data_IF_245192560985
#
_entry.id   IF_245192560985
#
_cell.length_a   1.000
_cell.length_b   1.000
_cell.length_c   1.000
_cell.angle_alpha   90.00
_cell.angle_beta   90.00
_cell.angle_gamma   90.00
#
_symmetry.space_group_name_H-M   'P 1'
#
loop_
_entity.id
_entity.type
_entity.pdbx_description
1 polymer ?
#
# COMPACT_ATOMS: atom_id res chain seq x y z
N UNK A 1 -3.51 -6.53 -25.13
CA UNK A 1 -3.30 -6.19 -23.51
C UNK A 1 -3.20 -6.23 -22.41
N UNK A 2 -3.94 -6.97 -22.15
CA UNK A 2 -3.47 -8.22 -21.12
C UNK A 2 -1.79 -8.78 -20.72
N UNK A 3 -1.12 -9.06 -22.00
CA UNK A 3 -0.10 -9.55 -22.52
C UNK A 3 1.01 -8.65 -22.16
N UNK A 4 0.50 -7.24 -22.34
CA UNK A 4 1.60 -6.19 -22.57
C UNK A 4 1.50 -5.88 -20.92
N UNK A 5 0.52 -5.70 -20.25
CA UNK A 5 0.25 -5.71 -18.51
C UNK A 5 0.85 -6.62 -18.02
N UNK A 6 1.05 -7.61 -18.26
CA UNK A 6 1.80 -8.43 -17.74
C UNK A 6 3.34 -8.57 -17.39
N UNK A 7 3.82 -8.15 -18.80
CA UNK A 7 5.27 -7.69 -19.11
C UNK A 7 5.82 -6.40 -18.35
N UNK A 8 4.50 -5.77 -18.53
CA UNK A 8 5.05 -3.96 -17.64
C UNK A 8 4.83 -4.25 -15.74
N UNK A 9 4.35 -5.53 -15.60
CA UNK A 9 3.76 -5.61 -13.92
C UNK A 9 5.45 -6.01 -13.57
N UNK A 10 5.79 -6.92 -14.65
CA UNK A 10 7.01 -7.81 -14.21
C UNK A 10 8.23 -7.17 -14.05
N UNK A 11 8.78 -5.81 -15.00
CA UNK A 11 9.61 -4.59 -15.12
C UNK A 11 9.51 -3.78 -13.99
N UNK A 12 7.98 -3.66 -13.72
CA UNK A 12 7.43 -2.51 -12.56
C UNK A 12 8.45 -3.53 -11.29
N UNK A 13 8.08 -4.50 -11.04
CA UNK A 13 8.10 -5.43 -9.86
C UNK A 13 9.63 -5.37 -9.64
N UNK A 14 10.28 -5.56 -10.65
CA UNK A 14 12.07 -5.46 -10.66
C UNK A 14 12.77 -4.51 -10.46
N UNK A 15 11.89 -3.28 -10.41
CA UNK A 15 12.55 -2.03 -10.18
C UNK A 15 12.41 -0.98 -9.54
N UNK A 16 11.10 -0.97 -9.38
CA UNK A 16 9.99 -0.28 -8.04
C UNK A 16 10.81 -0.48 -6.94
N UNK A 17 11.00 -1.17 -6.06
CA UNK A 17 11.91 -1.21 -4.83
C UNK A 17 13.06 -0.33 -4.65
N UNK A 18 13.95 -0.53 -5.84
CA UNK A 18 14.97 0.35 -6.04
C UNK A 18 14.14 2.03 -5.81
N UNK A 19 13.12 2.39 -6.42
CA UNK A 19 12.74 3.55 -6.51
C UNK A 19 12.45 3.91 -5.42
N UNK A 20 11.65 3.40 -4.50
CA UNK A 20 11.09 3.36 -3.50
C UNK A 20 12.21 4.17 -2.30
N UNK A 21 13.06 2.87 -2.10
CA UNK A 21 14.84 3.05 -1.59
C UNK A 21 15.39 4.28 -2.13
N UNK A 22 15.44 4.93 -3.17
CA UNK A 22 15.68 5.98 -3.94
C UNK A 22 14.83 7.15 -3.38
N UNK A 23 13.70 7.23 -3.21
CA UNK A 23 12.72 8.35 -2.98
C UNK A 23 12.31 8.56 -1.31
N UNK A 24 12.61 7.42 -0.43
CA UNK A 24 12.79 7.33 0.76
C UNK A 24 14.63 8.21 1.45
N UNK A 25 15.39 7.39 0.64
CA UNK A 25 16.53 8.40 1.50
C UNK A 25 16.51 9.41 0.51
N UNK A 26 16.45 10.29 -0.51
CA UNK A 26 15.50 11.78 -0.95
C UNK A 26 14.70 12.66 0.43
N UNK A 27 14.34 11.89 0.83
CA UNK A 27 13.64 12.74 1.63
C UNK A 27 14.08 12.75 2.73
N UNK A 28 14.73 12.06 3.47
CA UNK A 28 15.77 11.78 4.82
C UNK A 28 16.65 12.84 4.19
N UNK A 29 16.99 12.66 3.24
CA UNK A 29 18.51 13.72 3.03
C UNK A 29 18.06 15.17 2.95
N UNK A 30 17.10 14.65 2.54
CA UNK A 30 16.13 16.93 2.51
C UNK A 30 15.63 17.02 4.27
N UNK A 31 15.10 16.25 5.07
CA UNK A 31 14.63 16.96 5.83
C UNK A 31 15.64 16.77 7.32
N UNK A 32 17.17 16.15 6.67
CA UNK A 32 18.01 16.48 7.80
C UNK A 32 18.82 17.53 7.74
N UNK A 33 18.55 18.64 6.85
CA UNK A 33 18.22 19.90 7.10
C UNK A 33 17.38 20.35 8.38
N UNK A 34 17.77 21.85 8.97
CA UNK A 34 16.97 22.69 9.42
C UNK A 34 15.91 23.18 8.60
N UNK A 35 14.72 23.03 8.92
CA UNK A 35 13.79 23.68 8.27
C UNK A 35 13.44 25.25 8.46
N UNK A 36 13.59 25.85 7.33
CA UNK A 36 13.25 27.56 7.30
C UNK A 36 12.86 28.13 8.54
N UNK A 37 13.52 29.29 8.87
CA UNK A 37 12.60 29.85 10.47
C UNK A 37 11.56 30.77 10.23
N UNK A 38 11.08 31.39 8.78
CA UNK A 38 10.41 32.22 8.66
C UNK A 38 8.81 31.21 8.25
N UNK A 39 7.86 31.80 8.43
CA UNK A 39 6.94 30.95 7.81
C UNK A 39 6.66 30.93 6.47
N UNK A 40 6.89 31.55 5.70
CA UNK A 40 7.35 31.15 4.08
C UNK A 40 7.18 30.00 3.69
N UNK A 41 9.09 29.70 3.65
CA UNK A 41 10.16 28.97 3.93
C UNK A 41 10.01 27.87 4.80
N UNK A 42 9.55 27.84 5.65
CA UNK A 42 8.97 26.59 6.65
C UNK A 42 7.83 26.03 5.72
N UNK A 43 6.95 26.80 5.48
CA UNK A 43 5.42 26.26 4.51
C UNK A 43 5.98 25.60 3.13
N UNK A 44 7.05 26.18 2.36
CA UNK A 44 7.50 25.38 1.18
C UNK A 44 7.99 24.78 1.38
N UNK A 45 9.32 24.17 2.20
CA UNK A 45 9.36 23.29 2.96
C UNK A 45 9.04 22.04 2.99
N UNK A 46 7.81 22.14 4.26
CA UNK A 46 6.99 21.30 5.12
C UNK A 46 5.95 20.55 3.37
N UNK A 47 5.67 21.51 2.30
CA UNK A 47 5.13 21.26 1.67
C UNK A 47 5.81 19.92 0.46
N UNK A 48 6.96 20.35 0.56
CA UNK A 48 8.21 19.40 -0.26
C UNK A 48 8.39 18.08 0.33
N UNK A 49 8.59 18.66 1.71
CA UNK A 49 8.52 17.29 2.68
C UNK A 49 7.81 15.97 2.28
N UNK A 50 6.08 16.66 2.24
CA UNK A 50 4.83 15.89 2.05
C UNK A 50 4.88 15.38 0.51
N UNK A 51 5.03 16.21 -0.76
CA UNK A 51 4.85 16.01 -1.53
C UNK A 51 5.96 14.31 -1.89
N UNK A 52 7.24 14.54 -1.05
CA UNK A 52 8.34 13.61 -1.90
C UNK A 52 7.61 12.22 -0.70
N UNK A 53 6.50 12.29 0.60
CA UNK A 53 6.41 11.45 0.91
C UNK A 53 5.12 10.35 0.12
N UNK A 54 3.86 11.64 -0.76
CA UNK A 54 3.45 11.11 -1.08
C UNK A 54 3.86 10.35 -2.23
N UNK A 55 4.85 11.06 -3.08
CA UNK A 55 5.54 10.12 -4.52
C UNK A 55 5.89 8.77 -3.66
N UNK A 56 6.60 8.24 -2.71
CA UNK A 56 7.13 7.37 -2.01
C UNK A 56 5.86 6.50 -1.86
N UNK A 57 4.82 6.53 -0.69
CA UNK A 57 3.59 5.79 -0.98
C UNK A 57 2.82 5.62 -2.11
N UNK A 58 2.88 6.46 -3.65
CA UNK A 58 2.67 6.13 -5.15
C UNK A 58 3.06 5.12 -5.45
N UNK A 59 4.56 4.63 -5.43
CA UNK A 59 5.49 3.75 -5.66
C UNK A 59 5.57 2.59 -4.92
N UNK A 60 4.89 2.69 -3.80
CA UNK A 60 4.81 1.85 -2.52
C UNK A 60 2.98 0.94 -3.19
N UNK A 61 2.25 1.75 -3.48
CA UNK A 61 1.05 0.93 -4.12
C UNK A 61 1.41 0.70 -5.73
N UNK A 62 1.86 1.15 -6.57
CA UNK A 62 2.35 0.95 -7.56
C UNK A 62 3.27 -0.49 -7.58
N UNK A 63 3.88 -0.64 -6.72
CA UNK A 63 4.72 -2.07 -6.40
C UNK A 63 4.05 -3.37 -5.72
N UNK A 64 3.23 -3.01 -5.08
CA UNK A 64 2.21 -3.94 -4.22
C UNK A 64 0.94 -4.75 -5.98
N UNK A 65 0.67 -3.17 -6.40
CA UNK A 65 0.22 -4.25 -7.80
C UNK A 65 0.88 -4.86 -8.57
N UNK A 66 2.05 -4.54 -9.14
CA UNK A 66 3.03 -5.32 -9.89
C UNK A 66 3.01 -6.38 -9.46
N UNK A 67 3.14 -6.76 -8.16
CA UNK A 67 3.71 -8.05 -7.37
C UNK A 67 2.30 -8.96 -7.14
N UNK A 68 1.30 -8.36 -7.94
CA UNK A 68 -0.12 -8.84 -7.81
C UNK A 68 -0.60 -9.51 -6.65
N UNK A 69 -0.12 -8.83 -5.53
CA UNK A 69 -0.62 -8.51 -4.54
C UNK A 69 -1.28 -7.92 -4.11
N UNK A 70 -3.03 -8.19 -4.36
CA UNK A 70 -4.18 -7.74 -4.33
C UNK A 70 -4.19 -6.25 -3.12
N UNK A 71 -4.77 -5.14 -3.62
CA UNK A 71 -5.07 -4.54 -2.46
C UNK A 71 -5.86 -5.16 -1.48
N UNK A 72 -5.68 -5.00 0.00
CA UNK A 72 -6.58 -5.66 0.82
C UNK A 72 -8.03 -5.27 0.54
N UNK A 73 -8.73 -6.13 -0.73
CA UNK A 73 -10.14 -5.28 -0.95
C UNK A 73 -11.16 -5.74 0.44
N UNK A 74 -11.29 -4.50 0.97
CA UNK A 74 -12.10 -4.46 1.96
C UNK A 74 -13.09 -5.26 1.84
N UNK A 75 -14.23 -5.30 0.60
CA UNK A 75 -15.15 -5.93 0.99
C UNK A 75 -14.79 -7.44 0.53
N UNK A 76 -13.80 -8.04 -0.23
CA UNK A 76 -12.99 -9.83 0.43
C UNK A 76 -12.53 -9.70 1.45
N UNK A 77 -12.13 -9.04 2.38
CA UNK A 77 -12.14 -8.88 3.80
C UNK A 77 -13.18 -9.26 4.55
N UNK A 78 -14.35 -8.42 4.18
CA UNK A 78 -16.03 -8.65 4.61
C UNK A 78 -16.38 -9.79 4.20
N UNK A 79 -16.08 -10.12 3.11
CA UNK A 79 -16.99 -11.47 2.23
C UNK A 79 -16.48 -12.72 3.09
N UNK A 80 -15.03 -12.80 3.60
CA UNK A 80 -14.31 -13.91 4.07
C UNK A 80 -14.73 -14.40 5.77
N UNK A 81 -14.50 -12.95 6.14
CA UNK A 81 -15.26 -12.70 7.46
C UNK A 81 -16.43 -13.19 7.51
N UNK A 82 -17.31 -13.09 7.09
CA UNK A 82 -18.95 -12.96 6.67
C UNK A 82 -19.67 -14.72 6.04
N UNK A 83 -18.09 -15.32 5.60
CA UNK A 83 -18.54 -16.68 5.28
C UNK A 83 -17.79 -17.26 6.65
N UNK A 84 -16.48 -17.08 7.43
CA UNK A 84 -16.26 -17.28 8.44
C UNK A 84 -17.22 -17.37 9.60
N UNK A 85 -18.01 -16.66 9.84
CA UNK A 85 -18.78 -16.24 11.01
C UNK A 85 -20.09 -17.34 10.59
N UNK A 86 -20.80 -17.21 9.11
CA UNK A 86 -22.03 -18.21 8.32
C UNK A 86 -21.46 -20.12 8.64
N UNK A 87 -20.09 -19.94 8.48
CA UNK A 87 -19.45 -21.76 8.62
C UNK A 87 -19.67 -22.07 9.64
N UNK A 88 -19.48 -21.14 11.31
CA UNK A 88 -19.09 -21.52 12.19
C UNK A 88 -20.90 -21.43 12.58
N UNK A 89 -21.80 -20.33 12.67
CA UNK A 89 -23.33 -20.75 12.65
C UNK A 89 -23.62 -22.65 12.33
N UNK A 90 -23.39 -22.55 11.15
CA UNK A 90 -23.99 -23.82 10.70
C UNK A 90 -23.19 -24.81 11.56
N UNK A 91 -22.06 -25.02 11.88
CA UNK A 91 -21.27 -26.39 12.50
C UNK A 91 -21.86 -25.94 13.95
N UNK A 92 -22.53 -24.74 13.98
CA UNK A 92 -23.43 -25.06 15.62
C UNK A 92 -24.57 -25.78 15.67
N UNK A 93 -25.27 -25.39 14.41
CA UNK A 93 -26.58 -26.00 14.31
C UNK A 93 -26.61 -27.30 14.09
N UNK A 94 -26.03 -27.91 13.16
CA UNK A 94 -25.46 -29.06 13.09
C UNK A 94 -24.97 -30.12 14.08
N UNK A 95 -24.69 -29.36 15.10
CA UNK A 95 -24.18 -30.15 16.95
C UNK A 95 -25.37 -30.32 17.80
N UNK A 96 -26.13 -29.79 17.64
CA UNK A 96 -27.59 -29.74 18.33
C UNK A 96 -28.55 -30.63 18.15
N UNK A 97 -28.32 -31.86 16.90
CA UNK A 97 -29.57 -32.79 16.62
C UNK A 97 -29.14 -34.07 17.10
N UNK A 98 -28.15 -34.33 18.43
CA UNK A 98 -27.80 -35.79 18.71
C UNK A 98 -28.32 -35.39 20.30
N UNK A 99 -29.26 -35.49 20.79
CA UNK A 99 -29.85 -35.98 21.94
C UNK A 99 -30.95 -36.90 21.42
#
# INVERSE_FOLDING_TARGET
MAEDLSGLRVRLAATLPDHVAAALAGYEDFTAAAPPADAKGFAAWHAAAKAALAHADLLIKLARWAEGSAEPDEDAGMERLLAGARAALDALDDGDEEE
#
